data_IF_384808925449
#
_entry.id   IF_384808925449
#
_cell.length_a   1.000
_cell.length_b   1.000
_cell.length_c   1.000
_cell.angle_alpha   90.00
_cell.angle_beta   90.00
_cell.angle_gamma   90.00
#
_symmetry.space_group_name_H-M   'P 1'
#
loop_
_entity.id
_entity.type
_entity.pdbx_description
1 polymer ?
#
# COMPACT_ATOMS: atom_id res chain seq x y z
N UNK A 1 -14.66 7.60 -19.08
CA UNK A 1 -15.00 6.31 -19.67
C UNK A 1 -13.98 5.18 -18.82
N UNK A 2 -12.70 5.49 -18.92
CA UNK A 2 -12.22 4.75 -18.30
C UNK A 2 -11.61 4.60 -16.64
N UNK A 3 -11.89 5.84 -16.00
CA UNK A 3 -12.18 6.14 -14.75
C UNK A 3 -13.64 6.31 -14.50
N UNK A 4 -14.45 6.64 -15.11
CA UNK A 4 -16.45 7.21 -14.91
C UNK A 4 -16.88 6.02 -15.05
N UNK A 5 -16.38 5.15 -15.98
CA UNK A 5 -17.34 3.74 -16.05
C UNK A 5 -18.00 4.22 -17.61
N UNK A 6 -19.08 3.24 -17.83
CA UNK A 6 -20.00 3.19 -18.74
C UNK A 6 -20.80 2.46 -18.67
N UNK A 7 -22.38 2.91 -19.24
CA UNK A 7 -23.39 2.37 -18.81
C UNK A 7 -24.13 1.60 -20.12
N UNK A 8 -25.17 1.08 -19.96
CA UNK A 8 -25.83 0.31 -21.31
C UNK A 8 -26.32 1.42 -22.14
N UNK A 9 -27.08 2.47 -21.31
CA UNK A 9 -27.61 3.66 -21.98
C UNK A 9 -26.80 4.36 -22.66
N UNK A 10 -25.06 3.98 -22.59
CA UNK A 10 -24.17 4.81 -23.54
C UNK A 10 -23.91 3.80 -24.96
N UNK A 11 -24.68 2.77 -24.72
CA UNK A 11 -24.42 2.30 -26.17
C UNK A 11 -25.38 2.25 -27.60
N UNK A 12 -24.40 2.80 -28.47
CA UNK A 12 -25.22 3.05 -30.16
C UNK A 12 -26.07 2.63 -30.07
N UNK A 13 -27.42 2.86 -30.55
CA UNK A 13 -28.59 2.67 -30.15
C UNK A 13 -28.80 1.39 -31.83
N UNK A 14 -27.62 1.31 -32.88
CA UNK A 14 -28.18 0.37 -34.16
C UNK A 14 -27.14 -0.94 -33.13
N UNK A 15 -26.50 -1.18 -32.08
CA UNK A 15 -25.82 -2.28 -31.56
C UNK A 15 -27.08 -3.07 -30.72
N UNK A 16 -28.02 -4.02 -31.58
CA UNK A 16 -28.63 -4.67 -30.77
C UNK A 16 -28.25 -6.26 -30.56
N UNK A 17 -28.34 -6.66 -28.74
CA UNK A 17 -27.66 -7.68 -28.71
C UNK A 17 -28.23 -8.58 -27.06
N UNK A 18 -28.66 -9.87 -27.00
CA UNK A 18 -28.85 -9.95 -25.87
C UNK A 18 -28.58 -9.30 -24.64
N UNK A 19 -27.38 -9.21 -24.50
CA UNK A 19 -26.63 -8.79 -23.42
C UNK A 19 -27.19 -7.31 -23.47
N UNK A 20 -27.64 -6.40 -24.17
CA UNK A 20 -28.03 -5.16 -24.15
C UNK A 20 -29.59 -5.02 -23.51
N UNK A 21 -30.22 -6.02 -24.29
CA UNK A 21 -31.60 -6.17 -23.68
C UNK A 21 -32.09 -6.60 -22.63
N UNK A 22 -30.73 -7.67 -21.39
CA UNK A 22 -31.00 -8.43 -20.81
C UNK A 22 -30.78 -7.23 -19.39
N UNK A 23 -30.24 -5.72 -19.72
CA UNK A 23 -29.52 -4.77 -18.90
C UNK A 23 -30.53 -3.46 -18.96
N UNK A 24 -30.77 -2.81 -17.53
CA UNK A 24 -31.30 -1.54 -17.72
C UNK A 24 -30.18 -0.39 -18.08
N UNK A 25 -30.70 0.61 -18.87
CA UNK A 25 -29.71 1.74 -19.05
C UNK A 25 -29.33 2.21 -17.97
N UNK A 26 -29.37 1.80 -16.93
CA UNK A 26 -28.43 2.36 -15.98
C UNK A 26 -27.30 1.74 -15.03
N UNK A 27 -27.67 0.33 -15.93
CA UNK A 27 -26.62 -0.83 -15.37
C UNK A 27 -24.74 -0.49 -16.06
N UNK A 28 -23.82 -1.12 -15.42
CA UNK A 28 -22.67 -0.76 -16.02
C UNK A 28 -22.42 -2.24 -17.02
N UNK A 29 -21.63 -1.35 -18.08
CA UNK A 29 -20.85 -2.53 -18.75
C UNK A 29 -19.48 -2.49 -18.30
N UNK A 30 -18.78 -1.14 -18.38
CA UNK A 30 -17.66 -0.61 -17.30
C UNK A 30 -18.19 -0.45 -15.86
N UNK A 31 -17.55 -1.09 -14.67
CA UNK A 31 -18.04 0.17 -13.67
C UNK A 31 -17.26 0.90 -13.40
N UNK A 32 -17.75 2.23 -12.48
CA UNK A 32 -16.82 3.31 -12.23
C UNK A 32 -15.44 3.09 -11.53
N UNK A 33 -14.86 3.98 -11.19
CA UNK A 33 -13.28 3.27 -10.45
C UNK A 33 -12.87 4.66 -9.64
N UNK A 34 -14.09 4.87 -8.56
CA UNK A 34 -14.45 6.13 -7.86
C UNK A 34 -13.36 6.10 -6.62
N UNK A 35 -12.31 5.18 -6.44
CA UNK A 35 -11.48 5.20 -5.55
C UNK A 35 -10.03 5.21 -6.08
N UNK A 36 -10.17 5.92 -7.61
CA UNK A 36 -9.12 6.59 -7.93
C UNK A 36 -8.69 7.47 -7.57
N UNK A 37 -9.06 8.59 -6.44
CA UNK A 37 -9.25 9.77 -5.65
C UNK A 37 -8.29 9.34 -5.02
N UNK A 38 -7.83 8.04 -4.06
CA UNK A 38 -6.74 7.29 -3.46
C UNK A 38 -5.43 7.06 -4.19
N UNK A 39 -4.57 7.83 -4.79
CA UNK A 39 -3.94 7.60 -5.40
C UNK A 39 -2.90 6.70 -4.92
N UNK A 40 -2.44 6.51 -3.26
CA UNK A 40 -1.63 5.70 -2.43
C UNK A 40 -1.65 4.57 -2.62
N UNK A 41 -3.03 3.69 -3.12
CA UNK A 41 -2.94 2.15 -2.90
C UNK A 41 -2.26 1.43 -4.00
N UNK A 42 -2.61 2.46 -5.12
CA UNK A 42 -2.81 1.36 -6.27
C UNK A 42 -1.61 1.02 -6.75
N UNK A 43 -0.43 2.32 -6.74
CA UNK A 43 0.80 2.16 -6.93
C UNK A 43 1.51 2.93 -6.05
N UNK A 44 3.07 2.54 -5.30
CA UNK A 44 4.21 3.39 -4.76
C UNK A 44 5.10 3.23 -4.87
N UNK A 45 5.99 4.35 -4.75
CA UNK A 45 6.95 4.61 -5.04
C UNK A 45 8.19 4.39 -4.11
N UNK A 46 9.00 3.14 -3.94
CA UNK A 46 10.03 2.55 -2.94
C UNK A 46 11.32 3.23 -3.35
N UNK A 47 12.14 4.32 -2.79
CA UNK A 47 13.76 4.11 -3.31
C UNK A 47 13.79 4.80 -5.23
N UNK A 48 14.26 3.86 -5.65
CA UNK A 48 14.31 4.52 -7.34
C UNK A 48 13.35 3.26 -7.96
N UNK A 49 12.27 2.53 -7.36
CA UNK A 49 11.29 2.13 -8.60
C UNK A 49 9.99 2.21 -8.17
N UNK A 50 8.53 1.29 -8.40
CA UNK A 50 7.44 1.55 -7.84
C UNK A 50 7.34 0.24 -8.18
N UNK A 51 6.05 -0.30 -7.03
CA UNK A 51 5.08 -0.98 -7.43
C UNK A 51 3.76 -0.56 -7.61
N UNK A 52 3.47 -1.61 -9.01
CA UNK A 52 2.23 -1.58 -9.22
C UNK A 52 1.36 -2.66 -8.82
N UNK A 53 0.87 -2.05 -7.59
CA UNK A 53 0.15 -3.29 -6.94
C UNK A 53 -1.00 -4.02 -7.02
N UNK A 54 -0.77 -5.25 -6.73
CA UNK A 54 -1.91 -6.48 -6.95
C UNK A 54 -2.74 -6.46 -5.93
N UNK A 55 -3.92 -5.51 -6.10
CA UNK A 55 -4.89 -5.00 -5.42
C UNK A 55 -5.71 -6.21 -4.49
N UNK A 56 -5.49 -6.02 -3.23
CA UNK A 56 -7.02 -7.64 -2.73
C UNK A 56 -8.19 -7.33 -3.34
N UNK A 57 -8.96 -6.39 -3.18
CA UNK A 57 -10.19 -6.19 -3.60
C UNK A 57 -10.40 -6.13 -5.37
N UNK A 58 -11.39 -7.18 -6.20
CA UNK A 58 -11.55 -7.01 -7.41
C UNK A 58 -11.74 -5.92 -7.65
N UNK A 59 -12.43 -5.29 -7.06
CA UNK A 59 -13.51 -3.92 -7.80
C UNK A 59 -12.21 -2.70 -8.12
N UNK A 60 -11.30 -2.95 -7.17
CA UNK A 60 -9.95 -2.04 -7.44
C UNK A 60 -9.03 -2.47 -8.06
N UNK A 61 -8.98 -3.63 -8.49
CA UNK A 61 -8.05 -4.10 -9.83
C UNK A 61 -7.63 -3.52 -10.85
N UNK A 62 -8.57 -2.90 -11.38
CA UNK A 62 -8.92 -2.32 -12.90
C UNK A 62 -7.91 -0.72 -12.61
N UNK A 63 -8.17 -0.70 -11.07
CA UNK A 63 -7.13 0.91 -11.51
C UNK A 63 -5.81 0.93 -11.96
N UNK A 64 -5.20 -0.71 -11.58
CA UNK A 64 -3.67 -0.94 -11.60
C UNK A 64 -3.35 -0.59 -13.20
N UNK A 65 -4.51 -0.88 -13.96
CA UNK A 65 -4.59 -0.82 -15.55
C UNK A 65 -3.80 0.50 -15.96
N UNK A 66 -4.39 1.40 -15.46
CA UNK A 66 -4.60 2.53 -15.96
C UNK A 66 -3.27 3.53 -15.54
N UNK A 67 -2.83 3.14 -14.24
CA UNK A 67 -1.25 3.26 -13.44
C UNK A 67 -0.21 2.54 -14.78
N UNK A 68 -0.33 1.84 -15.17
CA UNK A 68 0.11 0.63 -15.99
C UNK A 68 0.36 1.37 -17.48
N UNK A 69 -0.79 2.08 -17.99
CA UNK A 69 -0.72 2.50 -19.02
C UNK A 69 0.22 4.21 -18.67
N UNK A 70 -0.06 5.08 -17.82
CA UNK A 70 0.70 5.69 -17.13
C UNK A 70 2.26 5.71 -17.31
N UNK A 71 2.36 4.87 -16.43
CA UNK A 71 4.30 4.31 -16.08
C UNK A 71 4.84 3.82 -17.80
N UNK A 72 4.30 3.25 -18.46
CA UNK A 72 4.67 3.10 -20.23
C UNK A 72 4.68 3.44 -20.94
N UNK A 73 3.59 4.63 -20.91
CA UNK A 73 3.71 5.61 -22.29
C UNK A 73 3.20 6.74 -21.75
N UNK A 74 3.25 7.62 -20.69
CA UNK A 74 3.40 9.17 -20.47
C UNK A 74 4.64 9.36 -20.06
N UNK A 75 5.24 10.92 -21.17
CA UNK A 75 6.34 11.38 -21.63
C UNK A 75 7.17 10.82 -20.11
N UNK A 76 6.36 11.43 -19.10
CA UNK A 76 7.31 11.70 -17.78
C UNK A 76 8.02 10.19 -16.98
N UNK A 77 7.39 9.49 -17.83
CA UNK A 77 7.86 7.71 -17.10
C UNK A 77 8.52 7.05 -17.99
N UNK A 78 8.11 7.54 -19.58
CA UNK A 78 8.34 6.34 -20.46
C UNK A 78 10.13 6.12 -21.10
N UNK A 79 10.57 7.00 -19.72
CA UNK A 79 11.98 6.54 -20.49
C UNK A 79 12.40 4.98 -19.65
N UNK A 80 11.92 4.79 -18.71
CA UNK A 80 11.89 3.53 -18.11
C UNK A 80 13.10 3.32 -17.08
N UNK A 81 13.57 4.45 -16.69
CA UNK A 81 14.75 4.87 -15.41
C UNK A 81 14.23 4.08 -14.24
N UNK A 82 13.17 3.39 -14.08
CA UNK A 82 13.06 3.17 -12.84
C UNK A 82 12.65 1.56 -12.59
N UNK A 83 12.92 1.15 -11.89
CA UNK A 83 12.68 -0.71 -11.03
C UNK A 83 10.48 -1.00 -11.60
N UNK A 84 10.53 -2.06 -11.71
CA UNK A 84 9.28 -2.32 -11.80
C UNK A 84 8.68 -3.06 -10.32
N UNK A 85 8.86 -3.46 -9.05
CA UNK A 85 9.10 -4.44 -8.36
C UNK A 85 7.96 -5.83 -8.44
N UNK A 86 6.82 -5.94 -8.81
CA UNK A 86 5.84 -6.44 -9.23
C UNK A 86 6.00 -6.98 -10.71
N UNK A 87 7.36 -6.02 -11.77
CA UNK A 87 6.80 -6.36 -13.04
C UNK A 87 5.99 -4.97 -13.86
N UNK A 88 6.09 -5.63 -15.15
CA UNK A 88 5.08 -4.11 -16.08
C UNK A 88 3.53 -4.94 -16.13
N UNK A 89 3.59 -6.40 -16.50
CA UNK A 89 2.61 -7.01 -17.36
C UNK A 89 1.37 -7.41 -16.09
N UNK A 90 0.07 -7.46 -16.45
CA UNK A 90 -0.87 -7.81 -15.82
C UNK A 90 -1.09 -9.73 -15.40
N UNK A 91 -0.16 -9.57 -14.50
CA UNK A 91 0.24 -11.01 -13.75
C UNK A 91 -1.18 -11.02 -12.87
N UNK A 92 -1.69 -12.64 -12.53
CA UNK A 92 -2.44 -13.06 -11.35
C UNK A 92 -1.23 -13.85 -10.27
N UNK A 93 -1.03 -12.63 -9.66
CA UNK A 93 -0.25 -13.19 -8.51
C UNK A 93 -0.88 -13.79 -7.19
N UNK A 94 -1.96 -14.47 -7.15
CA UNK A 94 -3.23 -15.72 -6.72
C UNK A 94 -3.73 -15.09 -5.12
N UNK A 95 -3.05 -15.31 -4.51
CA UNK A 95 -2.76 -14.65 -2.59
C UNK A 95 -1.81 -13.57 -2.15
N UNK A 96 -1.16 -13.42 -2.79
CA UNK A 96 0.26 -11.93 -2.83
C UNK A 96 -0.76 -10.74 -3.80
N UNK A 97 -1.30 -10.27 -1.87
CA UNK A 97 -1.94 -8.79 -2.57
C UNK A 97 -0.93 -8.36 -2.10
N UNK A 98 -0.72 -6.74 -2.07
CA UNK A 98 0.04 -5.34 -1.40
C UNK A 98 -0.71 -4.46 -1.76
N UNK A 99 -1.19 -3.28 -1.26
CA UNK A 99 -1.84 -2.19 -1.16
C UNK A 99 -1.02 -0.64 -0.66
N UNK A 100 -0.72 0.12 -1.53
CA UNK A 100 0.25 1.23 -1.43
C UNK A 100 0.24 2.10 0.04
N UNK A 101 -0.83 2.16 0.76
CA UNK A 101 -1.18 2.23 2.22
C UNK A 101 -0.48 1.23 3.16
N UNK A 102 -0.38 0.79 3.09
CA UNK A 102 0.52 -0.79 4.02
C UNK A 102 1.78 -0.26 3.93
N UNK A 103 2.61 1.15 2.69
CA UNK A 103 4.01 0.39 2.51
C UNK A 103 4.47 2.28 3.06
N UNK A 104 5.56 2.43 4.15
CA UNK A 104 6.22 3.56 4.42
C UNK A 104 7.16 3.46 4.10
N UNK A 105 8.35 4.43 3.66
CA UNK A 105 9.58 4.28 3.16
C UNK A 105 10.19 5.55 4.02
N UNK A 106 10.36 4.59 4.81
CA UNK A 106 11.09 5.07 6.28
C UNK A 106 12.67 5.90 6.18
N UNK A 107 13.41 5.43 5.13
CA UNK A 107 14.25 6.06 4.91
C UNK A 107 15.65 4.66 4.91
N UNK A 108 17.23 5.50 4.63
CA UNK A 108 18.27 4.77 5.18
C UNK A 108 17.90 3.44 4.87
N UNK A 109 17.51 3.27 3.48
CA UNK A 109 17.16 1.82 2.71
C UNK A 109 16.43 0.94 4.01
N UNK A 110 15.57 1.26 4.89
CA UNK A 110 14.53 0.37 4.93
C UNK A 110 13.08 0.82 5.08
N UNK A 111 12.20 -0.26 5.01
CA UNK A 111 10.51 0.42 4.45
C UNK A 111 9.97 -0.87 5.22
N UNK A 112 8.93 -0.11 6.18
CA UNK A 112 8.01 -0.26 6.71
C UNK A 112 6.84 -0.94 6.27
N UNK A 113 6.45 -2.06 6.22
CA UNK A 113 5.20 -2.44 5.55
C UNK A 113 4.04 -3.48 6.83
N UNK A 114 2.82 -2.74 6.84
CA UNK A 114 1.86 -3.16 7.48
C UNK A 114 1.40 -4.95 6.24
N UNK A 115 1.19 -5.48 7.21
CA UNK A 115 0.07 -7.26 6.34
C UNK A 115 -1.29 -6.57 7.48
N UNK A 116 -1.70 -6.17 6.53
CA UNK A 116 -3.37 -5.92 6.65
C UNK A 116 -4.28 -6.87 6.36
N UNK A 117 -5.69 -6.24 6.26
CA UNK A 117 -6.74 -7.01 5.19
C UNK A 117 -6.07 -6.86 3.41
N UNK A 118 -5.31 -6.28 3.37
CA UNK A 118 -5.06 -5.66 2.33
C UNK A 118 -4.04 -6.34 1.73
N UNK A 119 -2.86 -6.32 2.85
CA UNK A 119 -1.75 -6.51 2.27
C UNK A 119 -1.23 -7.89 2.91
N UNK A 120 -0.99 -9.19 1.95
CA UNK A 120 -0.81 -10.46 2.57
C UNK A 120 0.78 -10.69 2.66
N UNK A 121 1.25 -11.86 3.83
CA UNK A 121 2.65 -12.08 3.69
C UNK A 121 3.09 -12.19 2.49
N UNK A 122 2.62 -12.94 2.00
CA UNK A 122 3.47 -13.61 0.33
C UNK A 122 3.51 -12.31 -0.68
N UNK A 123 2.68 -10.92 -0.28
CA UNK A 123 2.75 -9.70 -1.27
C UNK A 123 4.16 -8.77 -0.50
N UNK A 124 4.46 -9.04 0.99
CA UNK A 124 5.45 -8.26 1.49
C UNK A 124 6.53 -9.20 1.18
N UNK A 125 6.60 -10.53 1.42
CA UNK A 125 8.08 -11.14 1.17
C UNK A 125 8.30 -10.98 -0.65
N UNK A 126 7.52 -10.99 -1.64
CA UNK A 126 7.81 -10.67 -2.68
C UNK A 126 8.63 -9.21 -2.78
N UNK A 127 7.56 -8.37 -2.43
CA UNK A 127 8.25 -6.89 -2.44
C UNK A 127 9.25 -7.21 -2.06
N UNK A 128 9.59 -7.79 -0.80
CA UNK A 128 11.48 -7.71 0.14
C UNK A 128 12.10 -7.86 -0.93
N UNK A 129 11.51 -9.28 -1.21
CA UNK A 129 12.85 -9.85 -2.65
C UNK A 129 12.98 -9.65 -3.40
N UNK A 130 12.13 -8.50 -4.21
CA UNK A 130 12.29 -7.36 -5.50
C UNK A 130 13.37 -6.04 -4.83
N UNK A 131 12.75 -5.76 -3.67
CA UNK A 131 13.85 -4.62 -3.59
C UNK A 131 15.22 -4.84 -3.01
N UNK A 132 15.34 -6.09 -2.48
CA UNK A 132 16.77 -6.91 -2.10
C UNK A 132 17.42 -6.66 -3.47
N UNK A 133 16.97 -7.61 -4.76
CA UNK A 133 17.53 -8.31 -5.72
C UNK A 133 18.27 -6.51 -6.90
N UNK A 134 17.25 -5.81 -6.58
CA UNK A 134 17.79 -4.60 -7.15
C UNK A 134 18.42 -3.42 -6.32
N UNK A 135 18.82 -3.89 -4.71
CA UNK A 135 19.68 -3.18 -4.15
C UNK A 135 18.91 -1.99 -3.27
N UNK A 136 17.45 -2.16 -3.41
CA UNK A 136 16.83 -0.57 -3.07
C UNK A 136 16.78 -0.67 -1.48
N UNK A 137 16.32 -2.03 -1.18
CA UNK A 137 16.46 -1.88 0.23
C UNK A 137 17.56 -2.49 1.21
N UNK A 138 17.53 -2.05 2.25
CA UNK A 138 18.72 -3.55 3.21
C UNK A 138 18.06 -4.20 4.26
N UNK A 139 16.34 -3.46 4.26
CA UNK A 139 15.78 -4.45 5.31
C UNK A 139 14.32 -4.05 5.15
N UNK A 140 13.52 -4.88 5.43
CA UNK A 140 11.37 -4.79 5.57
C UNK A 140 11.71 -5.07 6.81
N UNK A 141 10.52 -3.91 7.32
CA UNK A 141 9.91 -4.37 8.61
C UNK A 141 8.57 -4.47 8.09
N UNK A 142 7.80 -5.90 8.73
CA UNK A 142 6.32 -6.42 8.41
C UNK A 142 6.03 -5.91 10.04
N UNK A 143 4.74 -5.96 9.78
CA UNK A 143 4.10 -5.26 11.20
C UNK A 143 2.73 -5.83 10.75
N UNK A 144 2.35 -7.02 11.86
CA UNK A 144 0.94 -7.11 11.83
C UNK A 144 0.06 -6.86 12.34
N UNK A 145 -1.05 -6.06 12.03
CA UNK A 145 -2.10 -5.14 12.02
C UNK A 145 -3.41 -6.25 12.40
N UNK A 146 -4.07 -5.99 13.46
CA UNK A 146 -5.61 -6.43 13.67
C UNK A 146 -5.87 -6.55 12.53
N UNK A 147 -6.90 -7.82 12.01
CA UNK A 147 -8.22 -7.74 11.27
C UNK A 147 -9.64 -7.11 11.87
N UNK A 148 -9.30 -5.87 11.64
CA UNK A 148 -10.66 -4.85 11.78
C UNK A 148 -11.08 -3.84 10.84
N UNK A 149 -11.83 -4.18 10.39
CA UNK A 149 -12.14 -2.72 9.39
C UNK A 149 -11.71 -1.60 9.24
N UNK A 150 -11.89 -0.82 10.46
CA UNK A 150 -11.08 0.25 10.97
C UNK A 150 -9.86 0.18 10.48
N UNK A 151 -9.15 -0.31 10.78
CA UNK A 151 -7.38 -0.65 9.92
C UNK A 151 -7.16 -1.62 8.68
N UNK A 152 -7.53 -0.64 7.46
CA UNK A 152 -7.45 -1.06 6.73
C UNK A 152 -6.01 -0.74 6.09
N UNK A 153 -5.25 -0.08 6.74
CA UNK A 153 -3.42 -0.20 5.86
C UNK A 153 -3.02 0.33 6.74
N UNK A 154 -1.72 0.47 7.39
CA UNK A 154 -0.76 1.23 7.89
C UNK A 154 -0.43 2.79 8.05
N UNK A 155 -1.11 3.25 7.04
CA UNK A 155 -0.85 4.48 7.20
C UNK A 155 -1.67 5.36 8.03
N UNK A 156 -3.56 4.53 7.97
CA UNK A 156 -4.55 4.55 8.70
C UNK A 156 -4.16 5.42 10.29
N UNK A 157 -3.28 4.09 10.75
CA UNK A 157 -2.63 4.06 12.05
C UNK A 157 -1.47 4.32 12.91
N UNK A 158 -0.66 4.48 11.38
CA UNK A 158 0.72 4.77 11.99
C UNK A 158 1.50 5.48 10.60
N UNK A 159 2.22 6.73 11.00
CA UNK A 159 2.69 7.61 9.85
C UNK A 159 4.01 8.05 10.06
N UNK A 160 4.53 8.05 9.55
CA UNK A 160 6.59 8.69 9.71
C UNK A 160 6.49 10.36 9.58
N UNK A 161 6.39 10.87 10.75
CA UNK A 161 6.03 12.53 10.45
C UNK A 161 7.80 13.35 10.46
N UNK A 162 8.36 12.81 11.41
CA UNK A 162 9.69 13.56 11.37
C UNK A 162 10.69 12.22 11.64
N UNK A 163 11.99 12.85 11.56
CA UNK A 163 13.32 11.95 11.21
C UNK A 163 12.85 10.80 12.34
N UNK A 164 12.78 10.88 13.53
CA UNK A 164 12.46 10.23 14.72
C UNK A 164 11.10 9.94 15.24
N UNK A 165 10.39 10.40 14.30
CA UNK A 165 8.74 10.86 15.41
C UNK A 165 7.97 10.14 14.01
N UNK A 166 6.55 9.22 15.05
CA UNK A 166 5.72 8.56 14.15
C UNK A 166 4.73 8.62 14.49
N UNK A 167 3.40 9.50 13.96
CA UNK A 167 1.94 9.88 14.27
C UNK A 167 0.99 8.12 14.65
N UNK A 168 0.43 7.91 15.65
CA UNK A 168 0.23 6.65 16.16
C UNK A 168 -1.26 6.18 16.97
N UNK A 169 -2.13 4.90 16.24
CA UNK A 169 -3.09 4.45 16.76
C UNK A 169 -2.70 3.65 17.94
N UNK A 170 -2.44 4.13 19.22
CA UNK A 170 -1.96 3.55 20.17
C UNK A 170 -2.86 1.92 20.45
N UNK A 171 -4.11 1.59 20.09
CA UNK A 171 -4.40 0.72 20.16
C UNK A 171 -4.66 -0.82 19.33
N UNK A 172 -3.46 -0.17 17.92
CA UNK A 172 -3.78 -1.18 17.11
C UNK A 172 -1.64 -0.97 17.46
N UNK A 173 -1.04 0.03 17.23
CA UNK A 173 0.25 0.06 17.73
C UNK A 173 0.54 -0.45 19.03
N UNK A 174 -0.12 -1.69 19.35
CA UNK A 174 0.65 -1.73 20.83
C UNK A 174 2.11 -2.16 20.81
N UNK A 175 2.20 -2.38 21.74
CA UNK A 175 3.45 -2.99 22.75
C UNK A 175 3.96 -4.13 21.99
N UNK A 176 2.92 -5.07 22.42
CA UNK A 176 3.18 -6.45 21.63
C UNK A 176 2.99 -6.81 20.26
N UNK A 177 2.79 -5.88 19.74
CA UNK A 177 2.57 -6.04 18.22
C UNK A 177 3.65 -7.19 17.77
N UNK A 178 2.80 -7.83 16.98
CA UNK A 178 4.07 -8.76 16.00
C UNK A 178 4.28 -8.06 15.30
N UNK A 179 6.12 -8.20 14.79
CA UNK A 179 6.73 -7.67 13.72
C UNK A 179 7.87 -8.67 13.49
N UNK A 180 8.39 -8.67 12.04
CA UNK A 180 9.48 -9.41 11.70
C UNK A 180 10.06 -8.27 11.08
N UNK A 181 11.67 -8.44 11.51
CA UNK A 181 12.91 -7.68 10.29
C UNK A 181 13.03 -8.68 9.24
N UNK A 182 13.17 -8.35 8.35
CA UNK A 182 13.52 -9.38 6.58
C UNK A 182 14.61 -8.41 6.60
N UNK A 183 15.63 -9.58 5.51
CA UNK A 183 17.07 -9.18 5.20
C UNK A 183 17.05 -10.38 4.22
N UNK A 184 17.91 -9.89 2.74
CA UNK A 184 18.99 -10.68 2.10
C UNK A 184 19.45 -11.94 2.97
N UNK A 185 19.76 -13.22 2.43
CA UNK A 185 20.15 -14.45 3.28
C UNK A 185 21.64 -14.41 2.28
N UNK A 186 21.78 -13.58 1.53
CA UNK A 186 23.04 -14.18 0.37
C UNK A 186 22.54 -14.74 -0.94
N UNK A 187 21.60 -15.66 -0.33
CA UNK A 187 21.18 -16.85 -1.58
C UNK A 187 19.90 -16.46 -2.29
N UNK A 188 19.73 -14.91 -2.81
CA UNK A 188 18.39 -14.81 -3.76
C UNK A 188 17.09 -14.96 -2.68
N UNK A 189 17.69 -15.10 -1.64
CA UNK A 189 16.60 -15.46 -0.47
C UNK A 189 16.30 -14.68 1.19
N UNK A 190 15.96 -14.94 1.41
CA UNK A 190 15.32 -14.15 2.80
C UNK A 190 15.21 -14.71 3.82
N UNK A 191 16.19 -13.64 4.98
CA UNK A 191 16.61 -13.74 6.05
C UNK A 191 15.42 -13.18 6.65
N UNK A 192 14.47 -13.99 7.87
CA UNK A 192 13.54 -13.45 8.76
C UNK A 192 13.86 -13.99 10.58
N UNK A 193 13.55 -12.60 10.74
CA UNK A 193 14.04 -12.53 12.28
C UNK A 193 12.77 -11.74 13.52
N UNK A 194 11.88 -12.52 14.19
CA UNK A 194 10.89 -12.23 15.32
C UNK A 194 11.26 -10.94 15.98
N UNK A 195 10.87 -9.72 15.68
CA UNK A 195 11.52 -8.85 16.56
C UNK A 195 10.96 -8.55 18.20
N UNK A 196 11.24 -8.37 19.06
CA UNK A 196 11.06 -8.29 20.73
C UNK A 196 9.62 -7.01 20.57
N UNK A 197 10.43 -5.76 19.81
CA UNK A 197 9.44 -4.85 19.79
C UNK A 197 9.36 -3.50 18.33
N UNK A 198 8.45 -3.63 18.05
CA UNK A 198 8.22 -2.89 16.49
C UNK A 198 9.19 -1.67 16.83
N UNK A 199 9.46 -0.46 17.72
CA UNK A 199 10.02 0.42 18.38
C UNK A 199 11.36 -0.40 17.99
N UNK A 200 11.87 -1.41 18.74
CA UNK A 200 13.72 -1.85 18.43
C UNK A 200 13.94 -1.99 17.20
N UNK A 201 12.97 -2.55 16.27
CA UNK A 201 13.24 -2.93 14.94
C UNK A 201 13.17 -1.44 14.27
N UNK A 202 12.39 -0.59 14.07
CA UNK A 202 12.55 0.96 13.62
C UNK A 202 13.92 1.93 14.10
N UNK A 203 14.18 1.29 15.51
CA UNK A 203 15.42 2.43 15.83
C UNK A 203 17.09 1.93 15.33
N UNK A 204 16.67 0.09 15.25
CA UNK A 204 17.95 -0.44 14.77
C UNK A 204 18.11 -0.06 12.71
N UNK A 205 16.73 -0.10 12.50
CA UNK A 205 16.96 0.29 10.82
C UNK A 205 17.16 1.96 10.35
N UNK A 206 16.83 2.80 11.27
CA UNK A 206 16.63 4.30 11.31
C UNK A 206 17.94 4.82 11.48
N UNK A 207 19.39 3.52 12.75
CA UNK A 207 19.86 4.04 13.08
C UNK A 207 20.02 5.21 14.36
N UNK A 208 19.29 5.17 15.13
CA UNK A 208 18.55 6.17 15.84
C UNK A 208 18.46 5.79 17.48
N UNK A 209 18.33 6.11 17.96
CA UNK A 209 18.63 5.80 19.87
C UNK A 209 17.10 5.64 20.30
N UNK A 210 16.30 6.61 20.18
CA UNK A 210 14.79 6.76 20.15
C UNK A 210 13.98 6.94 18.89
N UNK A 211 12.83 6.28 19.33
CA UNK A 211 11.79 6.71 18.27
C UNK A 211 10.57 7.43 19.54
N UNK A 212 9.71 8.66 18.90
CA UNK A 212 8.81 9.12 19.67
C UNK A 212 7.86 8.67 18.49
N UNK A 213 6.67 8.60 20.08
CA UNK A 213 5.23 8.31 19.56
C UNK A 213 4.25 9.32 19.54
N UNK A 214 3.89 10.25 19.11
CA UNK A 214 2.66 11.32 19.19
C UNK A 214 1.44 9.90 18.91
N UNK A 215 0.76 10.13 19.78
CA UNK A 215 -0.94 9.57 20.23
C UNK A 215 -2.20 10.40 19.52
N UNK A 216 -3.26 10.24 18.90
CA UNK A 216 -4.53 10.81 19.35
C UNK A 216 -5.10 11.10 19.94
N UNK A 217 -5.39 12.19 20.47
CA UNK A 217 -5.75 12.40 22.21
C UNK A 217 -7.01 12.55 22.17
N UNK A 218 -7.02 12.66 23.81
CA UNK A 218 -8.44 12.43 24.06
C UNK A 218 -8.69 10.91 24.48
N UNK A 219 -10.80 11.21 25.23
CA UNK A 219 -10.60 9.47 25.55
C UNK A 219 -10.38 8.41 24.55
N UNK A 220 -11.35 7.52 24.76
CA UNK A 220 -10.95 6.11 24.34
C UNK A 220 -12.27 6.84 22.51
N UNK A 221 -13.13 7.31 22.60
CA UNK A 221 -14.31 7.96 22.06
C UNK A 221 -13.97 8.27 20.78
N UNK A 222 -13.06 9.66 21.46
CA UNK A 222 -12.20 11.14 20.30
C UNK A 222 -11.69 10.15 19.75
N UNK A 223 -10.65 9.24 20.10
CA UNK A 223 -9.75 8.29 19.87
C UNK A 223 -10.23 7.78 18.43
N UNK A 224 -11.58 6.89 18.94
CA UNK A 224 -12.05 6.09 17.39
C UNK A 224 -12.79 7.00 16.66
N UNK A 225 -13.09 8.23 17.00
CA UNK A 225 -13.40 9.00 15.95
C UNK A 225 -12.87 9.64 15.12
N UNK A 226 -11.26 10.01 15.81
CA UNK A 226 -10.46 10.55 15.04
C UNK A 226 -9.83 9.35 14.19
N UNK A 227 -9.70 8.33 14.26
CA UNK A 227 -8.99 7.22 14.11
C UNK A 227 -10.19 6.68 12.09
N UNK A 228 -11.70 7.01 12.39
CA UNK A 228 -12.46 6.99 11.73
C UNK A 228 -12.51 8.05 10.54
N UNK A 229 -11.60 9.21 11.04
CA UNK A 229 -11.04 10.41 10.36
C UNK A 229 -9.76 10.22 9.57
N UNK A 230 -9.39 9.43 9.89
CA UNK A 230 -8.29 9.16 9.65
C UNK A 230 -7.01 10.09 9.82
N UNK A 231 -7.07 10.52 11.34
CA UNK A 231 -6.26 11.15 12.02
C UNK A 231 -4.76 10.88 12.06
N UNK A 232 -4.72 9.71 12.03
CA UNK A 232 -3.12 9.90 11.77
C UNK A 232 -2.77 9.57 10.21
N UNK A 233 -3.28 9.12 9.34
CA UNK A 233 -2.74 9.79 7.72
C UNK A 233 -2.37 11.19 7.36
N UNK A 234 -1.39 11.33 7.90
CA UNK A 234 -1.03 12.93 7.35
C UNK A 234 0.12 12.35 6.77
N UNK A 235 0.07 13.79 5.53
CA UNK A 235 1.04 13.74 4.29
C UNK A 235 2.47 14.81 4.83
N UNK A 236 3.23 13.83 5.37
CA UNK A 236 4.35 14.83 6.23
C UNK A 236 5.41 15.62 4.46
N UNK A 237 5.54 17.08 4.18
CA UNK A 237 5.85 17.71 3.01
C UNK A 237 7.50 17.69 3.28
N UNK A 238 7.87 17.85 4.69
CA UNK A 238 9.03 18.07 5.03
C UNK A 238 9.12 17.78 6.70
N UNK A 239 10.14 17.39 7.03
CA UNK A 239 10.49 16.72 8.52
C UNK A 239 9.67 18.12 9.46
N UNK A 240 9.03 17.69 10.35
CA UNK A 240 8.66 18.61 11.43
C UNK A 240 7.23 19.19 11.04
#
# INVERSE_FOLDING_TARGET
YLTGGLTYGEIPFHIKSMVVDLHSENDFIMKPLPNHLFTRDTSCWIYNGVSINPMAKSARQRETNNLRAVYRWHPAFSGNGFIKYFGDENINYDHATLEGGDVLVIGRGAVLIGMSERTTPQGVEFLATALFRHHQAKCVIAVELPKHRSCMHLDTVMTHIDVDTFSVYPEVIRKDVKCWTLTPDGRDGLARIQETTLLHAIEKALDITEVRLITTGGDAFEAERELWNDANNVLTLRPG
#
